data_IF_601374980231
#
_entry.id   IF_601374980231
#
_cell.length_a   1.000
_cell.length_b   1.000
_cell.length_c   1.000
_cell.angle_alpha   90.00
_cell.angle_beta   90.00
_cell.angle_gamma   90.00
#
_symmetry.space_group_name_H-M   'P 1'
#
loop_
_entity.id
_entity.type
_entity.pdbx_description
1 polymer ?
#
# COMPACT_ATOMS: atom_id res chain seq x y z
N UNK A 1 8.48 24.87 4.23
CA UNK A 1 9.12 23.67 2.97
C UNK A 1 10.43 23.88 3.67
N UNK A 2 11.20 22.77 3.62
CA UNK A 2 12.88 22.87 3.84
C UNK A 2 13.34 23.67 2.15
N UNK A 3 13.93 24.44 1.97
CA UNK A 3 14.62 24.70 1.08
C UNK A 3 15.66 23.52 0.13
N UNK A 4 15.13 23.54 -0.92
CA UNK A 4 15.93 22.57 -1.67
C UNK A 4 17.66 22.76 -1.77
N UNK A 5 17.91 21.50 -1.76
CA UNK A 5 19.82 21.80 -1.72
C UNK A 5 19.78 21.67 -3.45
N UNK A 6 21.33 22.50 -3.62
CA UNK A 6 21.86 22.63 -5.08
C UNK A 6 21.26 21.02 -5.70
N UNK A 7 21.88 20.16 -5.27
CA UNK A 7 21.68 18.88 -5.22
C UNK A 7 20.75 18.18 -5.68
N UNK A 8 19.69 18.91 -4.96
CA UNK A 8 18.33 18.12 -5.08
C UNK A 8 16.97 18.70 -6.66
N UNK A 9 17.78 20.31 -6.72
CA UNK A 9 17.24 21.02 -7.55
C UNK A 9 17.84 20.39 -8.74
N UNK A 10 19.13 19.69 -8.62
CA UNK A 10 20.08 19.58 -9.89
C UNK A 10 19.12 17.98 -10.90
N UNK A 11 19.22 17.19 -9.68
CA UNK A 11 18.61 15.73 -9.25
C UNK A 11 17.06 16.07 -10.01
N UNK A 12 16.28 16.86 -10.23
CA UNK A 12 15.11 17.09 -9.96
C UNK A 12 15.05 17.77 -11.62
N UNK A 13 15.86 18.69 -11.65
CA UNK A 13 16.18 19.14 -13.28
C UNK A 13 16.75 17.51 -14.57
N UNK A 14 16.99 17.17 -14.26
CA UNK A 14 17.90 15.94 -14.44
C UNK A 14 16.64 14.71 -15.16
N UNK A 15 15.43 14.34 -14.10
CA UNK A 15 14.54 13.53 -13.84
C UNK A 15 13.37 14.39 -14.97
N UNK A 16 13.44 15.64 -14.94
CA UNK A 16 12.74 15.99 -15.84
C UNK A 16 13.26 16.58 -17.56
N UNK A 17 14.32 16.69 -17.66
CA UNK A 17 15.07 16.49 -18.80
C UNK A 17 14.79 15.20 -19.42
N UNK A 18 14.94 13.64 -18.47
CA UNK A 18 14.72 12.32 -19.07
C UNK A 18 13.53 12.68 -19.80
N UNK A 19 12.47 12.64 -18.41
CA UNK A 19 10.97 12.69 -18.78
C UNK A 19 10.58 13.12 -20.52
N UNK A 20 11.23 14.24 -20.37
CA UNK A 20 10.87 14.91 -21.97
C UNK A 20 11.40 13.93 -23.03
N UNK A 21 12.64 13.28 -23.16
CA UNK A 21 13.13 12.38 -23.73
C UNK A 21 12.68 11.47 -24.45
N UNK A 22 12.45 10.56 -23.14
CA UNK A 22 11.90 9.51 -22.89
C UNK A 22 10.34 9.89 -23.64
N UNK A 23 9.26 10.71 -23.68
CA UNK A 23 7.92 11.11 -23.86
C UNK A 23 8.15 11.25 -25.34
N UNK A 24 9.37 11.92 -25.76
CA UNK A 24 9.53 12.69 -27.17
C UNK A 24 9.70 11.01 -27.74
N UNK A 25 10.97 10.23 -27.72
CA UNK A 25 10.82 8.93 -27.93
C UNK A 25 10.68 7.98 -27.98
N UNK A 26 9.26 8.19 -27.37
CA UNK A 26 7.76 7.00 -27.56
C UNK A 26 6.88 8.04 -28.09
N UNK A 27 6.59 9.05 -28.36
CA UNK A 27 5.55 9.72 -29.67
C UNK A 27 4.42 8.76 -30.42
N UNK A 28 4.96 7.72 -30.93
CA UNK A 28 4.35 7.22 -31.97
C UNK A 28 3.44 6.09 -30.77
N UNK A 29 3.91 5.73 -29.52
CA UNK A 29 2.76 4.36 -28.44
C UNK A 29 2.04 5.81 -28.00
N UNK A 30 2.31 7.00 -27.98
CA UNK A 30 1.52 8.12 -27.21
C UNK A 30 0.71 8.83 -27.99
N UNK A 31 0.83 8.79 -28.77
CA UNK A 31 -0.04 9.07 -30.73
C UNK A 31 -0.77 7.93 -31.16
N UNK A 32 -1.05 7.00 -30.28
CA UNK A 32 -1.43 5.32 -31.31
C UNK A 32 -2.97 5.04 -29.62
N UNK A 33 -2.46 5.34 -28.12
CA UNK A 33 -2.90 5.46 -27.37
C UNK A 33 -3.74 6.56 -27.50
N UNK A 34 -3.39 7.51 -27.28
CA UNK A 34 -4.52 8.89 -27.85
C UNK A 34 -5.77 8.60 -28.88
N UNK A 35 -5.37 7.89 -30.21
CA UNK A 35 -6.25 7.81 -30.89
C UNK A 35 -7.14 6.62 -30.62
N UNK A 36 -6.73 5.13 -29.73
CA UNK A 36 -7.38 4.67 -29.36
C UNK A 36 -8.37 5.09 -27.90
N UNK A 37 -7.85 6.07 -27.26
CA UNK A 37 -8.68 6.46 -26.11
C UNK A 37 -9.90 7.34 -26.96
N UNK A 38 -9.60 8.28 -28.41
CA UNK A 38 -10.81 9.32 -28.82
C UNK A 38 -11.61 7.99 -29.31
N UNK A 39 -11.41 7.01 -29.74
CA UNK A 39 -12.36 6.09 -30.50
C UNK A 39 -13.75 6.02 -29.17
N UNK A 40 -13.35 6.14 -27.73
CA UNK A 40 -14.09 5.84 -26.90
C UNK A 40 -14.49 7.01 -26.33
N UNK A 41 -13.81 8.32 -27.02
CA UNK A 41 -14.74 9.93 -26.51
C UNK A 41 -13.74 10.29 -25.49
N UNK A 42 -12.61 9.71 -25.26
CA UNK A 42 -11.63 10.75 -23.99
C UNK A 42 -10.67 10.58 -24.99
N UNK A 43 -10.71 12.39 -24.76
CA UNK A 43 -9.27 13.28 -25.10
C UNK A 43 -8.63 13.22 -24.27
N UNK A 44 -6.96 12.68 -24.45
CA UNK A 44 -5.72 12.48 -24.08
C UNK A 44 -4.90 14.01 -24.24
N UNK A 45 -4.78 14.91 -23.73
CA UNK A 45 -3.51 16.08 -24.00
C UNK A 45 -2.08 15.12 -23.72
N UNK A 46 -0.87 16.27 -24.35
CA UNK A 46 0.37 15.55 -23.51
C UNK A 46 0.89 15.76 -22.33
N UNK A 47 -0.59 16.97 -21.17
CA UNK A 47 -0.31 16.57 -19.90
C UNK A 47 -1.07 15.49 -18.84
N UNK A 48 -1.65 14.51 -19.89
CA UNK A 48 -1.98 13.75 -19.40
C UNK A 48 -0.93 12.19 -19.28
N UNK A 49 0.15 12.36 -20.17
CA UNK A 49 1.63 11.73 -20.10
C UNK A 49 2.86 12.22 -18.91
N UNK A 50 3.06 11.17 -18.07
CA UNK A 50 4.28 10.74 -17.35
C UNK A 50 5.37 10.17 -17.68
N UNK A 51 6.50 10.19 -17.40
CA UNK A 51 7.25 9.04 -17.01
C UNK A 51 7.80 8.96 -16.11
N UNK A 52 7.65 7.90 -15.31
CA UNK A 52 8.17 7.54 -14.10
C UNK A 52 9.58 6.18 -14.37
N UNK A 53 10.73 6.49 -14.02
CA UNK A 53 11.50 5.41 -14.25
C UNK A 53 11.29 4.24 -13.37
N UNK A 54 10.24 4.23 -12.49
CA UNK A 54 9.70 2.79 -12.23
C UNK A 54 8.48 2.62 -12.22
N UNK A 55 7.45 2.64 -13.32
CA UNK A 55 6.21 2.59 -13.57
C UNK A 55 6.08 2.46 -14.97
N UNK A 56 7.39 3.10 -15.67
CA UNK A 56 7.31 3.52 -17.29
C UNK A 56 6.06 5.01 -17.52
N UNK A 57 5.84 5.11 -19.18
CA UNK A 57 4.86 5.75 -19.89
C UNK A 57 3.53 5.61 -18.74
N UNK A 58 2.81 6.94 -18.35
CA UNK A 58 1.98 6.29 -18.02
C UNK A 58 0.62 7.72 -18.60
N UNK A 59 -0.11 6.75 -18.43
CA UNK A 59 -1.54 8.05 -18.90
C UNK A 59 -2.23 8.31 -17.95
N UNK A 60 -2.61 9.28 -17.51
CA UNK A 60 -3.65 9.75 -16.32
C UNK A 60 -4.99 10.42 -17.09
N UNK A 61 -6.57 9.81 -16.78
CA UNK A 61 -7.30 11.02 -16.66
C UNK A 61 -8.47 10.19 -15.94
N UNK A 62 -9.35 11.57 -15.35
CA UNK A 62 -10.20 10.66 -14.60
C UNK A 62 -10.90 9.43 -14.81
N UNK A 63 -11.22 8.68 -13.38
CA UNK A 63 -11.87 6.98 -14.15
C UNK A 63 -11.64 6.72 -15.44
N UNK A 64 -10.16 6.90 -15.83
CA UNK A 64 -10.09 6.19 -16.99
C UNK A 64 -9.97 4.71 -17.12
N UNK A 65 -9.99 4.00 -16.45
CA UNK A 65 -10.07 2.15 -16.15
C UNK A 65 -11.60 2.36 -16.43
N UNK A 66 -12.96 2.83 -16.11
CA UNK A 66 -13.95 2.62 -15.89
C UNK A 66 -14.33 3.07 -17.25
N UNK A 67 -13.50 3.89 -18.14
CA UNK A 67 -13.68 4.48 -19.51
C UNK A 67 -13.40 3.53 -20.38
N UNK A 68 -12.33 2.66 -20.30
CA UNK A 68 -11.88 1.97 -21.12
C UNK A 68 -12.29 -0.10 -21.23
N UNK A 69 -12.81 -0.09 -19.80
CA UNK A 69 -13.32 -0.91 -19.86
C UNK A 69 -14.45 -1.18 -18.82
N UNK A 70 -15.56 -1.18 -19.61
CA UNK A 70 -17.11 -0.38 -19.12
C UNK A 70 -18.01 -2.40 -18.46
N UNK A 71 -16.91 -2.88 -19.00
CA UNK A 71 -17.33 -4.61 -18.18
C UNK A 71 -17.23 -5.04 -17.13
N UNK A 72 -15.94 -3.88 -16.52
CA UNK A 72 -15.27 -3.80 -14.87
C UNK A 72 -16.01 -3.96 -14.03
N UNK A 73 -16.43 -4.61 -13.12
CA UNK A 73 -17.68 -4.19 -12.43
C UNK A 73 -17.06 -4.35 -10.58
N UNK A 74 -16.85 -2.79 -9.99
CA UNK A 74 -16.38 -2.52 -9.18
C UNK A 74 -17.22 -2.99 -8.06
N UNK A 75 -16.38 -3.72 -6.64
CA UNK A 75 -17.65 -3.95 -5.61
C UNK A 75 -18.15 -2.73 -4.82
N UNK A 76 -18.74 -2.55 -3.88
CA UNK A 76 -19.02 -1.71 -3.15
C UNK A 76 -18.11 -0.97 -1.87
N UNK A 77 -16.88 -1.72 -1.77
CA UNK A 77 -15.62 -1.44 -1.31
C UNK A 77 -14.84 -0.49 -2.12
N UNK A 78 -15.03 -0.64 -3.51
CA UNK A 78 -13.61 -0.14 -4.52
C UNK A 78 -13.01 -1.20 -4.59
N UNK A 79 -13.22 -2.87 -4.82
CA UNK A 79 -11.84 -3.31 -4.87
C UNK A 79 -12.95 -4.20 -6.48
N UNK A 80 -11.95 -5.05 -7.13
CA UNK A 80 -12.10 -5.92 -8.44
C UNK A 80 -12.07 -7.33 -7.88
N UNK A 81 -12.78 -8.04 -8.62
CA UNK A 81 -12.27 -9.86 -8.03
C UNK A 81 -11.29 -10.78 -9.36
N UNK A 82 -10.11 -10.74 -7.97
CA UNK A 82 -8.41 -10.82 -8.54
C UNK A 82 -9.12 -11.78 -10.05
N UNK A 83 -9.62 -12.58 -9.46
CA UNK A 83 -10.02 -13.70 -10.64
C UNK A 83 -10.46 -13.88 -11.63
N UNK A 84 -11.63 -12.45 -11.45
CA UNK A 84 -12.19 -11.97 -13.17
C UNK A 84 -11.35 -11.26 -13.58
N UNK A 85 -10.25 -10.47 -13.07
CA UNK A 85 -9.41 -9.79 -13.52
C UNK A 85 -8.12 -10.92 -14.27
N UNK A 86 -7.78 -11.52 -13.58
CA UNK A 86 -6.61 -12.57 -14.45
C UNK A 86 -7.75 -13.47 -15.73
N UNK A 87 -8.26 -13.45 -15.14
CA UNK A 87 -8.95 -14.24 -16.60
C UNK A 87 -9.32 -13.30 -17.65
N UNK A 88 -9.89 -12.03 -17.75
CA UNK A 88 -9.69 -10.78 -18.63
C UNK A 88 -8.19 -10.93 -19.21
N UNK A 89 -7.36 -10.32 -18.40
CA UNK A 89 -6.02 -10.25 -19.04
C UNK A 89 -4.84 -10.47 -18.48
N UNK A 90 -3.90 -11.06 -19.46
CA UNK A 90 -3.00 -11.18 -19.03
C UNK A 90 -2.02 -10.83 -18.11
N UNK A 91 -0.93 -12.04 -17.12
CA UNK A 91 -0.31 -11.43 -16.30
C UNK A 91 1.16 -11.75 -17.15
N UNK A 92 1.74 -10.54 -17.69
CA UNK A 92 3.58 -10.67 -17.91
C UNK A 92 4.03 -11.23 -17.19
N UNK A 93 5.36 -11.67 -17.78
CA UNK A 93 6.60 -12.67 -16.36
C UNK A 93 6.97 -11.51 -16.07
N UNK A 94 7.72 -11.23 -14.53
CA UNK A 94 8.00 -10.56 -13.57
C UNK A 94 7.39 -9.14 -13.71
N UNK A 95 6.26 -8.69 -14.11
CA UNK A 95 5.45 -7.58 -14.13
C UNK A 95 4.00 -7.40 -13.22
N UNK A 96 4.61 -8.40 -12.06
CA UNK A 96 3.61 -8.03 -11.38
C UNK A 96 2.73 -6.82 -10.44
N UNK A 97 1.92 -6.59 -10.42
CA UNK A 97 1.21 -5.28 -10.19
C UNK A 97 0.25 -4.85 -11.47
N UNK A 98 0.55 -5.35 -12.18
CA UNK A 98 0.38 -4.98 -13.56
C UNK A 98 -0.44 -5.92 -14.52
N UNK A 99 -1.77 -5.50 -15.44
CA UNK A 99 -2.33 -6.90 -16.02
C UNK A 99 -2.42 -6.34 -17.41
N UNK A 100 -2.39 -6.80 -18.28
CA UNK A 100 -1.98 -6.22 -19.93
C UNK A 100 -3.43 -6.33 -20.68
N UNK A 101 -3.55 -5.31 -21.31
CA UNK A 101 -4.72 -5.03 -21.97
C UNK A 101 -4.54 -4.93 -23.37
N UNK A 102 -3.60 -4.88 -24.15
CA UNK A 102 -2.85 -5.11 -25.48
C UNK A 102 -2.34 -3.78 -25.78
N UNK A 103 -3.74 -2.68 -25.59
CA UNK A 103 -3.06 -1.68 -25.84
C UNK A 103 -2.32 -0.43 -24.41
N UNK A 104 -2.90 -0.89 -23.44
CA UNK A 104 -2.07 -0.43 -22.35
C UNK A 104 -2.20 -2.03 -21.08
N UNK A 105 -2.00 -1.19 -20.12
CA UNK A 105 -1.37 -2.01 -18.60
C UNK A 105 -2.41 -1.18 -17.69
N UNK A 106 -3.46 -2.07 -17.41
CA UNK A 106 -4.16 -2.14 -15.68
C UNK A 106 -2.76 -2.24 -14.45
N UNK A 107 -2.90 -1.33 -13.90
CA UNK A 107 -2.06 -1.24 -11.91
C UNK A 107 -2.46 -1.08 -10.88
N UNK A 108 -2.05 -2.37 -10.21
CA UNK A 108 -2.22 -2.07 -8.74
C UNK A 108 -2.56 -0.55 -8.33
N UNK A 109 -3.51 0.00 -7.40
CA UNK A 109 -3.46 0.99 -6.61
C UNK A 109 -2.05 1.71 -6.15
N UNK A 110 -1.73 3.03 -6.66
CA UNK A 110 -0.26 3.37 -6.46
C UNK A 110 -0.07 3.65 -4.46
N UNK A 111 -0.86 3.12 -4.27
CA UNK A 111 -1.01 3.09 -2.09
C UNK A 111 -0.22 1.79 -1.69
N UNK A 112 -0.28 1.36 -2.70
CA UNK A 112 0.59 -0.22 -2.30
C UNK A 112 2.29 0.22 -2.45
N UNK A 113 2.19 1.17 -3.20
CA UNK A 113 3.95 1.84 -3.89
C UNK A 113 4.07 2.35 -2.21
N UNK A 114 6.10 2.45 -1.91
CA UNK A 114 6.39 2.81 -1.00
C UNK A 114 5.83 4.35 -0.93
N UNK A 115 5.76 4.59 0.02
CA UNK A 115 5.09 6.25 0.32
C UNK A 115 3.56 6.71 -0.21
N UNK A 116 3.34 5.84 -1.18
CA UNK A 116 1.73 5.84 -1.51
C UNK A 116 1.90 6.77 -2.28
N UNK A 117 3.28 7.18 -2.93
CA UNK A 117 3.28 7.95 -4.20
C UNK A 117 3.70 7.04 -5.92
N UNK A 118 2.82 7.72 -6.93
CA UNK A 118 2.95 7.11 -8.26
C UNK A 118 4.38 7.40 -8.73
N UNK A 119 5.10 7.25 -8.21
CA UNK A 119 6.69 7.77 -8.75
C UNK A 119 7.67 6.38 -8.17
N UNK A 120 7.13 6.12 -7.31
CA UNK A 120 8.05 4.71 -6.25
C UNK A 120 7.30 3.12 -6.94
N UNK A 121 8.26 2.46 -6.55
CA UNK A 121 7.43 1.19 -7.52
C UNK A 121 7.07 0.22 -6.13
N UNK A 122 6.19 -0.73 -6.50
CA UNK A 122 5.39 -1.44 -5.09
C UNK A 122 6.39 -1.91 -3.83
N UNK A 123 5.76 -1.76 -2.90
CA UNK A 123 6.18 -1.89 -1.69
C UNK A 123 6.48 -3.63 -1.62
N UNK A 124 7.54 -3.84 -0.80
CA UNK A 124 8.56 -4.79 -1.91
C UNK A 124 8.56 -6.33 -2.54
N UNK A 125 7.35 -6.58 -1.52
CA UNK A 125 6.46 -7.93 -1.88
C UNK A 125 5.04 -7.98 -1.67
N UNK A 126 4.26 -7.31 -1.20
CA UNK A 126 2.67 -7.58 -1.12
C UNK A 126 2.20 -8.00 -2.00
N UNK A 127 2.76 -7.03 -3.12
CA UNK A 127 1.98 -7.49 -4.54
C UNK A 127 2.41 -8.93 -5.05
N UNK A 128 3.87 -8.66 -4.89
CA UNK A 128 4.29 -10.23 -5.74
C UNK A 128 3.48 -11.41 -5.33
N UNK A 129 3.66 -11.36 -3.59
CA UNK A 129 2.78 -12.22 -2.88
C UNK A 129 0.62 -12.83 -3.38
N UNK A 130 0.81 -11.28 -3.18
CA UNK A 130 -0.96 -11.31 -3.61
C UNK A 130 -1.10 -11.71 -4.96
N UNK A 131 -0.06 -11.66 -5.89
CA UNK A 131 0.10 -12.24 -7.15
C UNK A 131 0.20 -13.17 -7.68
N UNK A 132 0.91 -14.01 -6.59
CA UNK A 132 1.34 -15.72 -6.77
C UNK A 132 0.20 -16.49 -5.54
N UNK A 133 -0.46 -16.06 -4.91
CA UNK A 133 -1.36 -16.49 -3.98
C UNK A 133 -1.81 -17.69 -4.74
N UNK A 134 -2.14 -18.80 -3.74
CA UNK A 134 -2.55 -20.24 -3.96
C UNK A 134 -4.11 -20.24 -3.81
N UNK A 135 -5.04 -19.98 -4.58
CA UNK A 135 -6.27 -19.77 -4.92
C UNK A 135 -7.30 -21.08 -4.73
N UNK A 136 -7.03 -21.82 -3.74
CA UNK A 136 -8.15 -22.90 -3.89
C UNK A 136 -9.42 -22.98 -3.36
N UNK A 137 -9.23 -21.99 -2.21
CA UNK A 137 -9.84 -22.01 -1.24
C UNK A 137 -9.95 -20.06 -0.85
N UNK A 138 -9.58 -19.68 -1.75
CA UNK A 138 -9.48 -18.07 -1.52
C UNK A 138 -10.11 -16.92 -2.54
N UNK A 139 -10.95 -16.23 -1.83
CA UNK A 139 -11.31 -15.18 -3.34
C UNK A 139 -10.91 -14.13 -2.52
N UNK A 140 -9.78 -13.36 -3.69
CA UNK A 140 -8.93 -12.25 -3.73
C UNK A 140 -9.85 -11.07 -4.32
N UNK A 141 -9.36 -10.26 -4.01
CA UNK A 141 -10.23 -8.32 -4.55
C UNK A 141 -9.06 -7.72 -4.45
N UNK A 142 -8.87 -6.87 -5.22
CA UNK A 142 -7.78 -5.74 -4.91
C UNK A 142 -8.68 -4.16 -6.02
N UNK A 143 -7.65 -3.20 -5.39
CA UNK A 143 -7.99 -2.16 -5.59
C UNK A 143 -6.96 -1.72 -7.30
N UNK A 144 -7.58 -1.03 -8.08
CA UNK A 144 -6.57 -1.24 -9.51
C UNK A 144 -6.89 0.57 -9.72
N UNK A 145 -5.55 1.02 -10.01
CA UNK A 145 -5.26 2.92 -9.78
C UNK A 145 -6.77 3.11 -10.93
N UNK A 146 -7.57 3.97 -10.57
CA UNK A 146 -8.70 4.55 -11.26
C UNK A 146 -8.28 4.87 -12.50
N UNK A 147 -7.09 5.70 -12.44
CA UNK A 147 -6.77 6.95 -13.40
C UNK A 147 -6.21 6.92 -14.00
N UNK A 148 -5.15 5.92 -13.75
CA UNK A 148 -3.75 5.94 -14.66
C UNK A 148 -4.05 4.53 -15.06
N UNK A 149 -3.17 4.25 -16.32
CA UNK A 149 -2.50 2.90 -17.13
C UNK A 149 -1.45 3.35 -17.44
N UNK A 150 0.16 2.12 -17.97
CA UNK A 150 0.41 2.37 -18.22
C UNK A 150 0.89 1.84 -19.62
N UNK A 151 1.18 2.93 -21.16
CA UNK A 151 1.28 2.35 -22.10
C UNK A 151 2.29 1.87 -22.71
N UNK A 152 3.82 1.70 -22.18
CA UNK A 152 4.71 1.31 -22.80
C UNK A 152 4.50 -0.25 -22.33
N UNK A 153 4.24 -1.07 -23.38
CA UNK A 153 3.77 -2.54 -23.05
C UNK A 153 4.88 -3.33 -23.27
N UNK A 154 6.04 -3.15 -23.70
CA UNK A 154 7.18 -3.51 -23.91
C UNK A 154 8.27 -3.09 -23.15
N UNK A 155 8.17 -2.25 -22.22
CA UNK A 155 9.29 -1.16 -21.67
C UNK A 155 9.87 -2.24 -20.51
N UNK A 156 11.09 -1.85 -19.61
CA UNK A 156 11.30 -3.00 -18.86
C UNK A 156 10.49 -3.27 -17.36
N UNK A 157 11.25 -3.99 -17.06
CA UNK A 157 10.05 -4.97 -15.28
C UNK A 157 11.52 -4.05 -14.48
N UNK A 158 10.80 -3.63 -12.81
CA UNK A 158 11.89 -3.43 -12.19
C UNK A 158 11.90 -4.35 -11.25
N UNK A 159 13.11 -4.84 -10.81
CA UNK A 159 12.88 -5.99 -9.38
C UNK A 159 13.28 -5.28 -8.69
N UNK A 160 12.44 -5.51 -7.30
CA UNK A 160 13.19 -4.69 -6.15
C UNK A 160 13.69 -5.66 -5.59
N UNK A 161 14.78 -5.63 -4.99
CA UNK A 161 15.63 -7.06 -4.26
C UNK A 161 15.40 -6.69 -2.97
N UNK A 162 14.77 -5.40 -2.33
CA UNK A 162 14.85 -5.28 -0.94
C UNK A 162 14.09 -6.53 -0.12
N UNK A 163 14.71 -7.39 0.63
CA UNK A 163 13.74 -8.52 1.53
C UNK A 163 13.16 -8.01 2.67
N UNK A 164 12.03 -7.84 3.17
CA UNK A 164 11.41 -7.98 4.02
C UNK A 164 10.84 -9.50 4.51
N UNK A 165 11.28 -9.89 5.99
CA UNK A 165 10.96 -11.06 6.18
C UNK A 165 9.86 -11.10 7.24
N UNK A 166 8.78 -11.59 6.72
CA UNK A 166 7.35 -12.07 7.96
C UNK A 166 8.15 -12.19 9.24
N UNK A 167 7.55 -12.21 10.29
CA UNK A 167 7.79 -12.31 12.03
C UNK A 167 7.72 -14.48 11.86
N UNK A 168 8.18 -14.48 12.70
CA UNK A 168 8.14 -16.02 13.06
C UNK A 168 6.94 -15.83 14.22
N UNK A 169 5.89 -16.34 13.75
CA UNK A 169 4.68 -16.33 14.28
C UNK A 169 4.16 -17.19 15.68
N UNK A 170 3.29 -17.31 16.99
CA UNK A 170 2.90 -17.77 17.41
C UNK A 170 1.52 -18.32 16.61
N UNK A 171 1.55 -19.91 16.61
CA UNK A 171 0.55 -20.25 15.52
C UNK A 171 -1.28 -20.38 15.98
N UNK A 172 -0.96 -20.05 17.57
CA UNK A 172 -2.29 -20.59 18.48
C UNK A 172 -2.89 -18.83 19.05
N UNK A 173 -3.69 -18.16 17.72
CA UNK A 173 -4.13 -17.22 17.83
C UNK A 173 -5.46 -16.97 18.92
N UNK A 174 -5.95 -18.45 19.39
CA UNK A 174 -6.47 -18.44 20.41
C UNK A 174 -6.27 -18.49 21.48
N UNK A 175 -5.27 -18.48 21.61
CA UNK A 175 -4.25 -17.75 23.08
C UNK A 175 -4.16 -16.86 23.87
N UNK A 176 -4.37 -15.23 21.93
CA UNK A 176 -3.75 -14.20 22.45
C UNK A 176 -5.04 -13.70 23.12
N UNK A 177 -4.63 -12.76 24.28
CA UNK A 177 -5.84 -12.28 24.85
C UNK A 177 -6.29 -10.94 24.44
N UNK A 178 -7.56 -11.20 24.53
CA UNK A 178 -8.55 -9.56 23.66
C UNK A 178 -7.70 -8.63 24.81
N UNK A 179 -7.78 -7.33 24.07
CA UNK A 179 -6.66 -6.00 24.49
C UNK A 179 -6.25 -5.32 23.67
N UNK A 180 -5.58 -4.72 23.76
CA UNK A 180 -5.38 -3.16 22.88
C UNK A 180 -3.31 -2.99 23.21
N UNK A 181 -2.33 -3.08 22.14
CA UNK A 181 -1.28 -2.93 22.28
C UNK A 181 -0.87 -1.44 21.52
N UNK A 182 -0.03 -0.85 21.94
CA UNK A 182 0.62 0.31 20.97
C UNK A 182 2.01 0.47 21.48
N UNK A 183 2.74 -0.02 20.17
CA UNK A 183 4.17 0.31 19.85
C UNK A 183 4.11 1.62 19.35
N UNK A 184 5.69 2.15 20.08
CA UNK A 184 6.31 3.16 19.24
C UNK A 184 7.61 2.89 19.07
N UNK A 185 8.12 3.73 18.24
CA UNK A 185 9.62 3.53 17.88
C UNK A 185 10.55 4.33 19.44
N UNK A 186 11.52 3.90 19.57
CA UNK A 186 12.14 4.43 20.69
C UNK A 186 12.15 6.24 20.49
N UNK A 187 12.18 6.28 21.68
CA UNK A 187 11.69 7.77 22.00
C UNK A 187 13.45 8.95 21.90
N UNK A 188 14.53 8.02 22.04
CA UNK A 188 16.16 8.70 22.13
C UNK A 188 16.34 8.90 20.56
N UNK A 189 15.67 8.57 19.58
CA UNK A 189 16.37 8.20 18.26
C UNK A 189 15.45 9.63 17.68
N UNK A 190 16.71 10.15 16.51
CA UNK A 190 15.97 11.16 15.81
C UNK A 190 15.12 10.67 14.55
N UNK A 191 14.81 11.75 14.13
CA UNK A 191 13.75 11.65 13.01
C UNK A 191 14.53 11.29 11.76
N UNK A 192 15.61 11.44 11.28
CA UNK A 192 15.82 10.95 10.26
C UNK A 192 16.38 9.60 10.66
N UNK A 193 17.16 9.06 11.62
CA UNK A 193 16.88 7.34 11.74
C UNK A 193 15.50 6.98 11.71
N UNK A 194 14.36 7.14 12.15
CA UNK A 194 13.15 6.96 12.88
C UNK A 194 12.93 6.63 10.86
N UNK A 195 13.21 8.03 10.01
CA UNK A 195 12.62 8.03 8.90
C UNK A 195 12.90 6.63 7.99
N UNK A 196 14.48 6.26 8.22
CA UNK A 196 15.07 5.10 7.37
C UNK A 196 14.98 4.05 8.06
N UNK A 197 14.78 4.04 8.86
CA UNK A 197 14.55 2.40 9.83
C UNK A 197 13.48 1.71 10.38
N UNK A 198 12.64 3.02 10.52
CA UNK A 198 11.45 2.69 11.08
C UNK A 198 10.03 3.20 9.48
N UNK A 199 10.47 3.65 8.53
CA UNK A 199 9.76 4.18 7.63
C UNK A 199 8.68 5.23 8.27
N UNK A 200 9.32 6.41 9.23
CA UNK A 200 8.66 7.41 9.62
C UNK A 200 7.42 6.73 10.37
N UNK A 201 7.77 5.54 10.95
CA UNK A 201 6.56 5.23 11.63
C UNK A 201 6.20 6.08 12.81
N UNK A 202 5.17 6.41 13.79
CA UNK A 202 4.74 6.72 14.53
C UNK A 202 4.45 6.33 15.82
N UNK A 203 3.28 5.61 15.46
CA UNK A 203 3.03 4.11 16.31
C UNK A 203 2.13 2.75 15.48
N UNK A 204 2.16 2.09 15.92
CA UNK A 204 1.58 1.10 15.48
C UNK A 204 0.58 0.96 16.67
N UNK A 205 -0.85 0.53 16.42
CA UNK A 205 -1.93 0.21 17.40
C UNK A 205 -2.80 -1.19 17.01
N UNK A 206 -2.67 -2.25 17.76
CA UNK A 206 -3.08 -3.49 17.55
C UNK A 206 -4.30 -3.63 18.65
N UNK A 207 -5.05 -3.62 18.09
CA UNK A 207 -6.44 -4.54 19.23
C UNK A 207 -6.44 -6.03 18.91
N UNK A 208 -6.87 -7.05 19.67
CA UNK A 208 -7.65 -8.20 19.63
C UNK A 208 -9.44 -7.92 20.24
N UNK A 209 -10.05 -8.34 19.97
CA UNK A 209 -11.40 -8.94 20.50
C UNK A 209 -12.31 -9.84 20.14
N UNK A 210 -12.51 -10.65 20.72
CA UNK A 210 -13.65 -11.73 20.46
C UNK A 210 -15.18 -11.86 20.86
N UNK A 211 -15.62 -11.92 19.86
CA UNK A 211 -17.17 -11.77 19.68
C UNK A 211 -17.74 -13.32 19.40
N UNK A 212 -18.43 -13.95 20.31
CA UNK A 212 -19.04 -15.44 19.99
C UNK A 212 -17.66 -16.78 19.84
N UNK A 213 -17.92 -17.20 18.69
CA UNK A 213 -16.31 -17.94 18.23
C UNK A 213 -15.63 -16.96 16.95
N UNK A 214 -15.95 -15.76 16.61
CA UNK A 214 -15.18 -14.97 15.69
C UNK A 214 -14.22 -14.28 16.51
N UNK A 215 -13.09 -14.08 16.33
CA UNK A 215 -11.93 -13.54 17.05
C UNK A 215 -11.09 -12.52 15.77
N UNK A 216 -11.55 -11.59 16.16
CA UNK A 216 -10.75 -10.04 15.18
C UNK A 216 -9.58 -9.39 15.60
N UNK A 217 -8.59 -9.12 14.78
CA UNK A 217 -7.82 -8.37 14.97
C UNK A 217 -7.95 -6.97 13.97
N UNK A 218 -7.64 -6.21 14.71
CA UNK A 218 -7.65 -4.37 13.60
C UNK A 218 -5.85 -3.96 14.46
N UNK A 219 -5.73 -3.90 12.60
CA UNK A 219 -3.81 -2.85 13.11
C UNK A 219 -4.14 -1.27 12.34
N UNK A 220 -3.21 -0.77 13.32
CA UNK A 220 -3.45 0.91 12.33
C UNK A 220 -1.97 1.07 12.71
N UNK A 221 -1.10 1.39 11.49
CA UNK A 221 0.45 2.33 11.08
C UNK A 221 -0.18 3.69 10.85
N UNK A 222 0.11 4.16 12.07
CA UNK A 222 0.32 5.83 11.96
C UNK A 222 1.60 5.95 11.40
N UNK A 223 1.96 6.77 10.25
CA UNK A 223 3.10 7.82 10.14
C UNK A 223 3.37 9.28 11.00
N UNK A 224 4.46 9.36 10.47
CA UNK A 224 5.19 10.73 11.18
C UNK A 224 4.10 11.93 10.91
N UNK A 225 4.44 13.09 11.34
CA UNK A 225 3.40 14.15 10.42
C UNK A 225 4.10 15.08 9.15
N UNK A 226 5.21 14.09 9.03
CA UNK A 226 5.66 15.02 8.25
C UNK A 226 5.05 13.98 6.78
N UNK A 227 4.37 12.43 7.04
CA UNK A 227 3.69 12.00 5.70
C UNK A 227 2.07 12.55 5.39
N UNK A 228 2.18 12.89 4.08
CA UNK A 228 0.46 13.62 4.05
C UNK A 228 0.34 12.59 2.81
N UNK A 229 -1.24 12.37 2.40
CA UNK A 229 -1.53 12.53 0.75
C UNK A 229 -2.36 13.80 0.80
N UNK A 230 -2.49 14.20 -0.76
CA UNK A 230 -3.51 14.74 -1.35
C UNK A 230 -4.52 14.38 -1.83
N UNK A 231 -5.34 14.43 -1.72
CA UNK A 231 -6.59 13.67 -2.29
C UNK A 231 -7.83 14.66 -2.57
N UNK A 232 -8.57 14.32 -3.40
CA UNK A 232 -9.37 15.74 -3.79
C UNK A 232 -9.41 17.43 -3.24
N UNK A 233 -7.91 17.78 -3.38
CA UNK A 233 -7.36 19.09 -3.10
C UNK A 233 -6.96 18.60 -1.47
N UNK A 234 -7.50 18.26 -0.93
CA UNK A 234 -6.89 18.44 0.49
C UNK A 234 -5.37 17.33 1.40
N UNK A 235 -5.40 17.76 2.33
CA UNK A 235 -4.12 16.99 2.23
C UNK A 235 -4.78 16.20 3.80
N UNK A 236 -4.33 14.43 3.36
CA UNK A 236 -4.81 13.84 4.71
C UNK A 236 -3.25 13.09 5.45
N UNK A 237 -3.38 12.69 6.57
CA UNK A 237 -2.63 11.79 7.20
C UNK A 237 -2.63 10.25 6.54
N UNK A 238 -1.89 9.33 6.20
CA UNK A 238 -2.35 8.56 5.57
C UNK A 238 -2.39 7.56 7.20
N UNK A 239 -2.99 6.33 7.20
CA UNK A 239 -3.17 4.97 7.86
C UNK A 239 -3.40 3.98 7.62
N UNK A 240 -2.03 3.27 7.22
CA UNK A 240 -2.39 1.95 6.65
C UNK A 240 -3.55 0.84 8.03
N UNK A 241 -4.15 0.31 7.26
CA UNK A 241 -5.36 -0.12 8.14
C UNK A 241 -5.32 -2.17 7.76
N UNK A 242 -5.24 -2.51 8.63
CA UNK A 242 -5.52 -4.13 8.85
C UNK A 242 -6.93 -4.69 9.52
N UNK A 243 -7.91 -4.96 8.77
CA UNK A 243 -8.73 -5.85 9.65
C UNK A 243 -8.54 -7.75 9.22
N UNK A 244 -8.82 -8.18 10.22
CA UNK A 244 -8.98 -9.67 10.27
C UNK A 244 -10.02 -10.81 11.34
N UNK A 245 -10.56 -11.63 10.28
CA UNK A 245 -11.68 -12.22 11.32
C UNK A 245 -11.17 -14.02 11.47
N UNK A 246 -10.34 -14.39 12.66
CA UNK A 246 -9.78 -15.51 12.58
C UNK A 246 -11.34 -15.92 13.46
N UNK A 247 -11.63 -17.75 12.66
CA UNK A 247 -12.96 -18.24 13.44
C UNK A 247 -12.08 -19.46 14.28
N UNK A 248 -12.49 -19.48 15.14
CA UNK A 248 -11.99 -20.09 16.51
C UNK A 248 -12.38 -21.39 16.17
N UNK A 249 -13.25 -22.17 15.39
CA UNK A 249 -13.35 -23.37 15.05
C UNK A 249 -13.20 -24.17 13.96
N UNK A 250 -13.08 -23.38 12.82
CA UNK A 250 -12.24 -23.85 12.00
C UNK A 250 -10.97 -23.44 11.64
N UNK A 251 -10.39 -22.70 12.78
CA UNK A 251 -8.76 -22.79 13.46
C UNK A 251 -8.30 -21.69 12.41
N UNK A 252 -8.59 -20.80 11.21
CA UNK A 252 -8.19 -20.26 10.12
C UNK A 252 -8.87 -18.72 9.82
N UNK A 253 -8.34 -17.71 9.66
CA UNK A 253 -8.85 -16.69 9.27
C UNK A 253 -9.78 -16.92 8.30
N UNK A 254 -11.07 -16.18 8.44
CA UNK A 254 -12.18 -16.09 7.33
C UNK A 254 -12.14 -14.67 6.22
N UNK A 255 -11.28 -13.87 6.84
CA UNK A 255 -11.92 -13.11 6.14
C UNK A 255 -10.49 -12.10 6.20
N UNK A 256 -9.83 -11.19 5.94
CA UNK A 256 -8.79 -10.65 5.58
C UNK A 256 -8.73 -9.34 4.74
N UNK A 257 -8.69 -7.87 5.17
CA UNK A 257 -8.40 -6.88 4.68
C UNK A 257 -7.53 -5.93 5.00
N UNK A 258 -6.80 -4.99 4.06
CA UNK A 258 -6.22 -3.70 4.33
C UNK A 258 -6.78 -2.64 3.71
N UNK A 259 -6.39 -1.24 4.20
CA UNK A 259 -7.19 -0.12 3.52
C UNK A 259 -6.19 0.90 4.15
N UNK A 260 -6.26 2.21 3.22
CA UNK A 260 -5.78 3.52 4.11
C UNK A 260 -6.72 4.44 4.51
N UNK A 261 -6.42 4.64 6.02
CA UNK A 261 -7.60 5.41 6.46
C UNK A 261 -7.08 7.04 6.47
N UNK A 262 -7.66 7.92 5.74
CA UNK A 262 -7.49 9.01 5.71
C UNK A 262 -7.81 10.14 6.37
N UNK A 263 -6.72 10.36 7.65
CA UNK A 263 -7.33 11.16 8.58
C UNK A 263 -6.71 12.69 8.30
N UNK A 264 -8.05 13.92 8.44
CA UNK A 264 -7.74 15.10 8.62
C UNK A 264 -6.72 15.72 9.29
N UNK A 265 -6.11 16.66 9.51
CA UNK A 265 -5.43 16.74 10.72
C UNK A 265 -5.91 16.73 11.83
N UNK A 266 -6.66 17.53 11.69
CA UNK A 266 -7.47 17.05 13.45
C UNK A 266 -7.63 15.58 14.13
N UNK A 267 -8.38 14.89 13.03
CA UNK A 267 -8.36 13.78 13.14
C UNK A 267 -7.63 12.59 13.67
N UNK A 268 -6.02 13.39 12.79
CA UNK A 268 -4.37 12.21 13.24
C UNK A 268 -4.42 12.55 14.42
N UNK A 269 -4.17 14.30 14.99
CA UNK A 269 -3.46 14.65 16.26
C UNK A 269 -3.93 13.66 17.13
N UNK A 270 -5.82 14.29 17.30
CA UNK A 270 -6.75 13.00 18.21
C UNK A 270 -6.46 11.48 18.45
N UNK A 271 -6.60 10.98 17.08
CA UNK A 271 -6.67 9.57 17.12
C UNK A 271 -5.14 9.05 17.27
N UNK A 272 -3.67 8.93 16.89
CA UNK A 272 -2.43 9.12 16.97
C UNK A 272 -1.75 8.85 18.49
N UNK A 273 -2.36 9.60 19.22
CA UNK A 273 -2.33 9.62 20.84
C UNK A 273 -2.94 8.72 21.66
N UNK A 274 -3.77 8.08 21.16
CA UNK A 274 -5.42 7.71 21.95
C UNK A 274 -5.06 5.92 21.07
N UNK A 275 -5.97 5.06 21.94
CA UNK A 275 -6.11 3.41 21.68
C UNK A 275 -7.27 3.85 20.85
N UNK A 276 -7.59 2.35 20.01
CA UNK A 276 -8.59 1.60 19.22
C UNK A 276 -9.95 2.21 20.17
N UNK A 277 -9.76 2.25 21.37
CA UNK A 277 -11.04 2.36 22.28
C UNK A 277 -11.51 4.00 22.21
N UNK A 278 -10.76 5.13 21.81
CA UNK A 278 -11.25 6.48 21.44
C UNK A 278 -12.67 6.69 21.01
N UNK A 279 -13.21 6.12 20.10
CA UNK A 279 -14.19 6.14 19.57
C UNK A 279 -15.71 5.65 20.56
N UNK A 280 -15.10 5.11 21.80
CA UNK A 280 -16.19 3.90 22.74
C UNK A 280 -15.82 4.43 23.99
N UNK A 281 -14.67 5.88 23.69
CA UNK A 281 -14.76 6.58 25.28
C UNK A 281 -15.48 7.90 25.10
N UNK A 282 -15.66 8.28 23.94
CA UNK A 282 -15.63 9.52 23.56
C UNK A 282 -16.98 10.06 22.88
N UNK A 283 -17.68 11.25 23.25
CA UNK A 283 -19.06 11.16 22.40
C UNK A 283 -18.77 11.52 20.53
N UNK A 284 -17.38 12.24 20.48
CA UNK A 284 -16.95 12.82 18.77
C UNK A 284 -16.18 11.77 18.48
N UNK A 285 -17.31 10.62 17.86
CA UNK A 285 -16.78 9.58 16.82
C UNK A 285 -16.19 10.08 15.75
N UNK A 286 -14.51 9.92 15.76
CA UNK A 286 -14.03 9.98 14.18
C UNK A 286 -14.77 8.85 13.21
N UNK A 287 -14.63 9.37 12.49
CA UNK A 287 -15.54 8.51 10.82
C UNK A 287 -14.76 9.21 9.90
N UNK A 288 -13.30 8.55 9.79
CA UNK A 288 -12.55 8.67 8.72
C UNK A 288 -12.68 7.91 7.34
N UNK A 289 -12.54 8.79 6.05
CA UNK A 289 -12.21 8.45 4.95
C UNK A 289 -11.36 7.12 4.75
N UNK A 290 -11.98 5.69 4.21
CA UNK A 290 -11.50 4.89 4.04
C UNK A 290 -11.49 4.40 2.58
N UNK A 291 -10.06 4.35 1.73
CA UNK A 291 -9.82 3.37 0.63
C UNK A 291 -9.64 1.89 1.17
N UNK A 292 -10.10 0.82 1.10
CA UNK A 292 -9.51 0.00 0.85
C UNK A 292 -8.76 -0.76 -0.58
N UNK A 293 -7.48 -1.28 -0.43
CA UNK A 293 -6.89 -1.86 -1.14
C UNK A 293 -7.01 -3.21 -1.69
N UNK A 294 -7.22 -3.61 -0.81
CA UNK A 294 -7.49 -5.75 -0.63
C UNK A 294 -8.62 -6.31 -0.08
N UNK A 295 -8.97 -7.49 -0.15
CA UNK A 295 -9.59 -8.64 0.98
C UNK A 295 -9.78 -9.52 -0.02
N UNK A 296 -9.10 -10.48 1.34
CA UNK A 296 -8.80 -12.14 0.95
C UNK A 296 -10.03 -12.30 1.76
N UNK A 297 -10.99 -13.21 1.04
CA UNK A 297 -11.95 -13.75 1.87
C UNK A 297 -12.24 -15.56 1.78
N UNK A 298 -12.70 -16.25 2.71
CA UNK A 298 -12.00 -18.14 3.10
C UNK A 298 -11.16 -18.07 3.75
N UNK A 299 -10.84 -19.29 3.52
CA UNK A 299 -9.56 -19.75 4.37
C UNK A 299 -8.60 -19.45 4.05
N UNK A 300 -7.76 -18.76 5.19
CA UNK A 300 -6.02 -17.89 5.41
C UNK A 300 -5.62 -18.49 6.66
N UNK A 301 -4.48 -19.03 6.15
CA UNK A 301 -3.52 -19.78 6.47
C UNK A 301 -2.87 -18.64 7.63
N UNK A 302 -2.81 -19.11 9.05
CA UNK A 302 -2.10 -17.59 10.12
C UNK A 302 -1.03 -17.39 9.51
N UNK A 303 -0.26 -18.42 9.09
CA UNK A 303 1.30 -17.91 8.10
C UNK A 303 0.79 -17.06 7.70
N UNK A 304 0.22 -17.35 6.06
CA UNK A 304 -0.42 -16.05 5.18
C UNK A 304 -0.55 -15.06 5.82
N UNK A 305 -1.61 -14.78 6.68
CA UNK A 305 -1.72 -13.31 7.72
C UNK A 305 -0.76 -12.60 8.14
N UNK A 306 -0.10 -13.78 9.04
CA UNK A 306 1.41 -13.00 9.25
C UNK A 306 2.08 -12.15 8.20
N UNK A 307 2.70 -12.81 7.16
CA UNK A 307 3.49 -13.05 6.05
C UNK A 307 2.75 -11.74 5.29
N UNK A 308 1.32 -11.28 4.80
CA UNK A 308 0.67 -10.42 3.98
C UNK A 308 0.75 -9.04 5.00
N UNK A 309 0.27 -9.50 6.58
CA UNK A 309 0.21 -8.01 7.31
C UNK A 309 2.14 -7.84 7.59
N UNK A 310 2.87 -8.51 7.57
CA UNK A 310 4.36 -8.34 8.04
C UNK A 310 4.68 -7.40 6.30
N UNK A 311 4.21 -7.45 5.37
CA UNK A 311 4.80 -7.00 3.94
C UNK A 311 3.84 -5.98 3.85
N UNK A 312 2.63 -5.50 4.20
CA UNK A 312 2.07 -4.61 4.03
C UNK A 312 2.49 -3.65 5.26
N UNK A 313 2.60 -3.79 5.91
CA UNK A 313 3.44 -2.86 6.61
C UNK A 313 4.80 -2.49 6.52
N UNK A 314 5.68 -2.94 5.61
CA UNK A 314 7.29 -3.01 5.23
C UNK A 314 7.98 -2.00 5.88
N UNK A 315 9.26 -2.08 5.95
CA UNK A 315 10.18 -1.23 6.60
C UNK A 315 9.51 -1.08 7.98
N UNK A 316 8.35 -0.71 8.56
CA UNK A 316 8.11 -0.65 9.88
C UNK A 316 8.82 -2.19 11.07
N UNK A 317 9.81 -1.97 11.67
CA UNK A 317 10.08 -3.04 12.78
C UNK A 317 8.73 -3.25 13.98
N UNK A 318 8.24 -2.22 13.92
CA UNK A 318 6.91 -2.00 15.28
C UNK A 318 5.78 -3.89 14.82
N UNK A 319 5.80 -3.77 13.65
CA UNK A 319 4.81 -5.44 12.83
C UNK A 319 5.76 -6.80 13.77
N UNK A 320 7.30 -6.68 13.21
CA UNK A 320 7.55 -7.39 13.73
C UNK A 320 7.90 -7.61 15.65
N UNK A 321 8.05 -6.55 15.96
CA UNK A 321 8.26 -6.56 17.24
C UNK A 321 6.76 -6.91 18.03
N UNK A 322 5.92 -6.89 17.57
CA UNK A 322 4.61 -6.73 17.81
C UNK A 322 4.29 -8.45 17.54
N UNK A 323 5.07 -9.01 16.64
CA UNK A 323 5.21 -10.40 16.23
C UNK A 323 6.08 -11.59 16.79
N UNK A 324 6.68 -11.07 17.22
CA UNK A 324 7.64 -11.58 17.79
C UNK A 324 8.52 -11.30 19.35
N UNK A 325 8.00 -10.34 19.70
CA UNK A 325 8.36 -9.74 20.99
C UNK A 325 9.60 -8.79 21.11
N UNK A 326 10.52 -8.74 19.93
CA UNK A 326 11.41 -7.87 20.13
C UNK A 326 11.16 -7.45 18.49
N UNK A 327 12.79 -6.37 18.92
CA UNK A 327 13.03 -5.79 17.35
C UNK A 327 14.01 -6.89 16.28
N UNK A 328 14.11 -7.02 15.04
CA UNK A 328 14.98 -7.49 14.15
C UNK A 328 16.43 -7.04 14.47
N UNK A 329 17.50 -8.23 14.82
CA UNK A 329 18.74 -8.28 15.16
C UNK A 329 19.56 -6.92 14.43
N UNK A 330 19.31 -6.40 13.47
CA UNK A 330 19.72 -5.32 12.29
C UNK A 330 19.31 -3.80 13.31
N UNK A 331 18.25 -3.63 13.71
CA UNK A 331 18.08 -2.86 13.91
C UNK A 331 17.99 -2.67 15.37
N UNK A 332 17.97 -3.76 16.15
CA UNK A 332 18.52 -3.70 17.47
C UNK A 332 20.55 -3.11 17.35
N UNK A 333 20.97 -3.90 16.70
CA UNK A 333 22.56 -3.66 16.19
C UNK A 333 22.79 -1.60 15.80
N UNK A 334 22.15 -1.61 14.99
CA UNK A 334 22.10 -0.29 14.52
C UNK A 334 21.50 0.75 15.94
N UNK A 335 20.18 0.62 16.39
CA UNK A 335 20.24 1.37 17.71
C UNK A 335 20.92 1.71 18.77
N UNK A 336 21.61 0.45 19.06
CA UNK A 336 23.07 0.28 19.80
C UNK A 336 24.31 1.24 19.23
N UNK A 337 24.28 1.59 17.91
CA UNK A 337 25.43 2.18 17.65
C UNK A 337 24.96 3.78 17.22
N UNK A 338 23.63 3.80 17.25
CA UNK A 338 23.11 5.37 17.55
C UNK A 338 23.21 5.92 18.71
N UNK A 339 23.03 5.20 19.82
CA UNK A 339 22.93 5.52 21.12
C UNK A 339 24.62 5.38 21.78
N UNK A 340 25.55 4.92 20.57
CA UNK A 340 27.16 5.34 21.06
C UNK A 340 27.89 5.95 21.00
N UNK A 341 27.58 6.70 19.71
CA UNK A 341 27.86 7.63 19.22
C UNK A 341 27.26 9.25 19.45
N UNK A 342 25.82 9.19 20.10
CA UNK A 342 25.38 10.05 21.02
C UNK A 342 25.62 10.50 22.13
#
# INVERSE_FOLDING_TARGET
>A
MKQLTAFQKDYLAKLREEEISVLAENFEIISSFKKYCEAMGIFLGDDNFKYYHTSGIIATYPNLIALLNDDLTVDKEGLLDFDILCKQFARKRFMNGFLDCGNYMLMAHYYFRRGYHQINNFAPSFIDMFWELPKPKMQSYISIDPDSVRINMDGYAIMERDMWFGAKFDKFIESIPDGIVKLRPPLDVDDSILSFFFASAYCLDVKWSTKEFIKSIQIEEFKSEEITITKNTNDYYPVRYIHAEYDLQSQSFRHFDGAIHFYSSEEYFRRRDNDFNYNSKNTNHIKTLSQKLFKINGTVEVEHFVEFTSHFFTKNPLIIEYFEGGYPKYIIEMLEKVRANN
#
